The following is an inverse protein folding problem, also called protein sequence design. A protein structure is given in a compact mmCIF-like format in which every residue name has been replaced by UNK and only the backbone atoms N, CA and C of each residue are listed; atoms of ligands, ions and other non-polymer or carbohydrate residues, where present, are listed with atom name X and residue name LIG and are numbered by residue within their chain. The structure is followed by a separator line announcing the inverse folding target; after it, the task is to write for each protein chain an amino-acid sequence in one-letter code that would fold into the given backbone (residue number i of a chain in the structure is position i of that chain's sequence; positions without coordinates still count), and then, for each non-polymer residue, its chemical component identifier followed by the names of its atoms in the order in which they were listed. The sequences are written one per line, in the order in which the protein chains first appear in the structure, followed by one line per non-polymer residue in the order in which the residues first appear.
data_IF_411545476416
#
_entry.id   IF_411545476416
#
_cell.length_a   1.000
_cell.length_b   1.000
_cell.length_c   1.000
_cell.angle_alpha   90.00
_cell.angle_beta   90.00
_cell.angle_gamma   90.00
#
_symmetry.space_group_name_H-M   'P 1'
#
loop_
_entity.id
_entity.type
_entity.pdbx_description
1 polymer ?
#
# COMPACT_ATOMS: atom_id res chain seq x y z
N UNK A 1 28.58 33.11 -0.08
CA UNK A 1 27.87 32.67 0.79
C UNK A 1 26.67 31.94 0.16
N UNK A 2 26.84 30.76 -0.65
CA UNK A 2 25.95 30.05 -1.12
C UNK A 2 24.78 29.20 -0.42
N UNK A 3 23.30 29.45 -0.51
CA UNK A 3 22.57 28.89 -0.26
C UNK A 3 22.29 27.66 -1.10
N UNK A 4 22.03 26.50 -0.45
CA UNK A 4 21.73 25.15 -1.28
C UNK A 4 20.45 25.25 -1.36
N UNK A 5 19.64 25.93 -2.75
CA UNK A 5 18.42 25.50 -3.01
C UNK A 5 17.92 24.47 -3.33
N UNK A 6 18.95 23.52 -3.63
CA UNK A 6 18.85 21.88 -4.26
C UNK A 6 17.27 21.34 -2.74
N UNK A 7 16.99 21.27 -1.91
CA UNK A 7 16.04 21.21 -1.19
C UNK A 7 14.48 22.36 -0.94
N UNK A 8 14.31 22.64 -1.73
CA UNK A 8 12.82 23.38 -2.14
C UNK A 8 11.92 22.43 -2.75
N UNK A 9 11.14 21.26 -2.14
CA UNK A 9 10.62 20.43 -2.65
C UNK A 9 9.61 22.09 -3.91
N UNK A 10 9.36 21.75 -4.83
CA UNK A 10 8.25 22.94 -5.49
C UNK A 10 7.08 22.30 -5.52
N UNK A 11 6.84 23.50 -4.27
CA UNK A 11 4.98 23.03 -4.08
C UNK A 11 4.26 22.99 -5.09
N UNK A 12 4.97 24.05 -6.21
CA UNK A 12 3.74 23.93 -7.65
C UNK A 12 3.44 22.66 -8.69
N UNK A 13 4.84 22.03 -8.51
CA UNK A 13 4.44 20.56 -9.30
C UNK A 13 3.41 19.98 -7.80
N UNK A 14 3.33 19.46 -7.17
CA UNK A 14 2.46 19.46 -6.18
C UNK A 14 1.10 19.89 -6.04
N UNK A 15 0.81 21.07 -6.76
CA UNK A 15 -0.23 22.07 -7.01
C UNK A 15 -1.30 20.76 -7.18
N UNK A 16 -1.79 19.98 -8.37
CA UNK A 16 -2.62 19.67 -8.92
C UNK A 16 -2.55 17.95 -7.87
N UNK A 17 -2.94 17.58 -7.09
CA UNK A 17 -2.77 16.34 -6.80
C UNK A 17 -3.46 15.54 -7.66
N UNK A 18 -3.46 14.30 -7.85
CA UNK A 18 -4.25 13.63 -9.00
C UNK A 18 -5.75 13.35 -8.24
N UNK A 19 -6.96 13.24 -8.90
CA UNK A 19 -8.44 13.12 -8.14
C UNK A 19 -8.67 11.86 -9.04
N UNK A 20 -10.03 11.48 -8.70
CA UNK A 20 -10.46 10.19 -8.51
C UNK A 20 -11.63 11.16 -9.77
N UNK A 21 -11.74 9.74 -11.32
CA UNK A 21 -12.44 11.04 -12.68
C UNK A 21 -13.62 9.80 -12.06
N UNK A 22 -13.40 8.44 -11.95
CA UNK A 22 -14.57 7.58 -12.01
C UNK A 22 -14.51 6.69 -11.13
N UNK A 23 -15.28 6.28 -10.33
CA UNK A 23 -14.95 5.43 -9.46
C UNK A 23 -16.05 3.88 -9.92
N UNK A 24 -15.26 2.74 -9.90
CA UNK A 24 -15.81 1.96 -10.85
C UNK A 24 -16.39 -0.08 -9.69
N UNK A 25 -15.77 0.17 -8.64
CA UNK A 25 -16.32 -1.38 -8.04
C UNK A 25 -15.77 -0.93 -6.79
N UNK A 26 -16.53 -1.74 -5.63
CA UNK A 26 -15.88 -1.76 -4.45
C UNK A 26 -15.43 -3.57 -4.14
N UNK A 27 -14.13 -3.49 -2.97
CA UNK A 27 -13.96 -4.80 -2.98
C UNK A 27 -14.26 -5.49 -1.67
N UNK A 28 -14.66 -6.36 -1.84
CA UNK A 28 -15.16 -7.47 -1.27
C UNK A 28 -14.39 -7.99 0.11
N UNK A 29 -14.29 -7.02 1.01
CA UNK A 29 -13.23 -7.05 1.69
C UNK A 29 -13.13 -6.11 3.48
N UNK A 30 -12.96 -6.40 4.62
CA UNK A 30 -13.22 -5.04 5.88
C UNK A 30 -13.06 -3.74 5.52
N UNK A 31 -11.74 -3.32 4.59
CA UNK A 31 -11.76 -1.97 4.57
C UNK A 31 -12.41 -1.77 3.38
N UNK A 32 -13.16 -2.89 3.00
CA UNK A 32 -14.11 -1.85 1.34
C UNK A 32 -13.15 -0.65 0.36
N UNK A 33 -12.08 -0.88 0.06
CA UNK A 33 -11.79 -0.16 -1.30
C UNK A 33 -11.81 0.07 -2.17
N UNK A 34 -12.19 0.94 -3.12
CA UNK A 34 -12.65 1.37 -4.28
C UNK A 34 -11.84 1.56 -5.09
N UNK A 35 -11.85 0.46 -6.55
CA UNK A 35 -11.57 1.17 -7.32
C UNK A 35 -11.85 2.17 -8.69
N UNK A 36 -10.96 3.22 -8.60
CA UNK A 36 -10.87 3.94 -9.15
C UNK A 36 -10.68 4.60 -10.52
N UNK A 37 -10.60 5.19 -11.90
CA UNK A 37 -9.62 5.93 -12.85
C UNK A 37 -9.59 7.28 -11.80
N UNK A 38 -8.05 7.50 -12.30
CA UNK A 38 -7.41 8.69 -11.72
C UNK A 38 -7.75 9.58 -12.90
N UNK A 39 -7.32 11.11 -12.71
CA UNK A 39 -7.11 11.97 -13.52
C UNK A 39 -5.66 11.51 -14.70
N UNK A 40 -4.79 11.12 -14.46
CA UNK A 40 -3.44 10.59 -15.09
C UNK A 40 -4.00 9.64 -15.93
N UNK A 41 -5.10 8.43 -16.12
CA UNK A 41 -5.65 7.85 -16.17
C UNK A 41 -5.43 6.39 -16.31
N UNK A 42 -4.84 6.53 -15.03
CA UNK A 42 -4.51 4.83 -14.13
C UNK A 42 -5.29 4.69 -13.45
N UNK A 43 -5.07 3.03 -13.27
CA UNK A 43 -6.16 2.95 -12.45
C UNK A 43 -5.91 2.77 -10.86
N UNK A 44 -6.56 2.66 -9.62
CA UNK A 44 -6.06 2.63 -8.53
C UNK A 44 -7.17 1.86 -7.15
N UNK A 45 -6.75 0.99 -6.74
CA UNK A 45 -7.38 0.67 -5.15
C UNK A 45 -7.20 1.65 -4.02
N UNK A 46 -8.61 2.45 -3.85
CA UNK A 46 -8.65 3.56 -3.18
C UNK A 46 -9.00 2.83 -1.50
N UNK A 47 -8.19 3.32 -0.74
CA UNK A 47 -8.52 3.58 0.96
C UNK A 47 -8.81 4.51 1.41
N UNK A 48 -10.28 4.62 2.07
CA UNK A 48 -10.60 5.57 2.80
C UNK A 48 -10.05 5.91 4.26
N UNK A 49 -9.83 7.37 4.96
CA UNK A 49 -9.91 7.45 6.38
C UNK A 49 -10.97 6.91 6.64
N UNK A 50 -12.12 7.29 6.80
CA UNK A 50 -13.77 6.80 7.51
C UNK A 50 -13.78 5.73 7.17
N UNK A 51 -12.75 4.46 6.77
CA UNK A 51 -13.38 3.16 7.13
C UNK A 51 -13.46 2.20 8.24
N UNK A 52 -13.97 1.48 7.80
CA UNK A 52 -14.06 0.34 9.25
C UNK A 52 -12.98 0.46 9.75
N UNK A 53 -11.53 0.33 9.32
CA UNK A 53 -10.43 0.25 9.77
C UNK A 53 -9.22 1.83 10.18
N UNK A 54 -10.50 2.81 9.96
CA UNK A 54 -10.19 4.25 10.46
C UNK A 54 -8.67 4.70 9.74
N UNK A 55 -8.70 5.75 10.30
CA UNK A 55 -7.60 7.05 9.63
C UNK A 55 -6.22 6.20 9.69
N UNK A 56 -5.73 5.69 10.77
CA UNK A 56 -4.77 4.59 10.87
C UNK A 56 -3.70 3.62 10.25
N UNK A 57 -5.53 3.17 9.49
CA UNK A 57 -5.03 2.15 8.49
C UNK A 57 -4.33 2.73 7.37
N UNK A 58 -4.98 3.87 6.68
CA UNK A 58 -4.69 5.20 5.50
C UNK A 58 -2.95 5.71 6.18
N UNK A 59 -2.73 5.97 7.14
CA UNK A 59 -1.69 6.44 7.62
C UNK A 59 -0.37 4.98 7.55
N UNK A 60 -0.64 3.97 7.99
CA UNK A 60 0.38 2.88 7.78
C UNK A 60 0.62 2.73 6.07
N UNK A 61 -0.57 2.58 5.62
CA UNK A 61 -0.16 2.64 4.11
C UNK A 61 0.82 3.70 3.29
N UNK A 62 0.41 5.14 4.12
CA UNK A 62 1.80 5.87 3.34
C UNK A 62 2.95 5.71 3.98
N UNK A 63 3.27 5.29 5.36
CA UNK A 63 4.25 5.12 5.80
C UNK A 63 5.36 4.13 5.62
N UNK A 64 4.29 3.21 5.51
CA UNK A 64 5.28 2.01 5.06
C UNK A 64 5.69 2.45 3.47
N UNK A 65 4.52 2.75 2.53
CA UNK A 65 5.51 3.36 1.47
C UNK A 65 6.70 4.34 1.23
N UNK A 66 6.60 4.82 2.39
CA UNK A 66 7.37 6.19 2.14
C UNK A 66 8.61 5.38 2.60
N UNK A 67 8.72 4.71 3.99
CA UNK A 67 9.52 3.75 4.33
C UNK A 67 10.20 2.73 3.33
N UNK A 68 9.51 2.24 2.42
CA UNK A 68 10.15 1.07 1.16
C UNK A 68 10.65 1.72 0.67
N UNK A 69 10.29 3.08 0.06
CA UNK A 69 11.18 3.77 -1.15
C UNK A 69 12.64 3.98 -0.86
N UNK A 70 12.63 4.47 0.39
CA UNK A 70 13.84 4.84 1.13
C UNK A 70 14.90 3.34 0.79
N UNK A 71 14.46 2.48 1.27
CA UNK A 71 15.36 1.06 1.14
C UNK A 71 14.55 0.43 -0.53
N UNK A 72 14.71 1.04 -0.92
CA UNK A 72 14.11 0.63 -2.33
C UNK A 72 13.19 -1.02 -2.25
N UNK A 73 12.59 -1.01 -1.21
CA UNK A 73 11.65 -2.17 -1.02
C UNK A 73 10.34 -2.08 -2.41
N UNK A 74 10.28 -3.13 -2.70
CA UNK A 74 9.53 -3.40 -4.19
C UNK A 74 7.63 -2.80 -3.35
N UNK A 75 7.18 -1.79 -3.45
CA UNK A 75 5.86 -1.11 -2.66
C UNK A 75 5.01 -1.21 -4.21
N UNK A 76 3.98 -1.54 -4.50
CA UNK A 76 3.22 -0.90 -5.62
C UNK A 76 3.38 0.76 -5.30
N UNK A 77 3.33 1.20 -6.67
CA UNK A 77 3.52 2.56 -6.70
C UNK A 77 2.04 3.40 -6.25
N UNK A 78 1.79 4.59 -5.51
CA UNK A 78 1.17 4.81 -4.77
C UNK A 78 0.79 6.15 -5.49
N UNK A 79 -0.67 7.32 -4.63
CA UNK A 79 -0.25 8.52 -4.55
C UNK A 79 -1.84 8.49 -3.50
N UNK A 80 -1.39 10.16 -3.08
CA UNK A 80 -2.93 10.72 -2.61
C UNK A 80 -3.91 11.46 -3.88
N UNK A 81 -5.00 10.68 -3.68
CA UNK A 81 -6.40 11.15 -4.66
C UNK A 81 -6.93 12.04 -4.15
N UNK A 82 -7.27 13.28 -4.55
CA UNK A 82 -8.58 14.13 -3.78
C UNK A 82 -9.70 13.55 -4.90
N UNK A 83 -11.11 13.41 -3.85
CA UNK A 83 -12.20 13.14 -4.39
C UNK A 83 -13.00 14.91 -4.90
N UNK A 84 -13.52 14.88 -6.12
CA UNK A 84 -13.78 16.36 -6.18
C UNK A 84 -15.09 16.55 -6.14
N UNK A 85 -15.66 17.61 -5.96
CA UNK A 85 -16.95 18.02 -5.06
C UNK A 85 -18.26 17.36 -5.79
N UNK A 86 -17.90 16.96 -7.40
CA UNK A 86 -19.40 16.57 -7.66
C UNK A 86 -19.49 15.10 -7.63
N UNK A 87 -18.19 14.46 -6.97
CA UNK A 87 -18.39 13.08 -6.67
C UNK A 87 -18.39 13.43 -5.18
N UNK A 88 -18.55 13.87 -4.43
CA UNK A 88 -18.75 14.04 -3.04
C UNK A 88 -20.35 13.81 -2.79
N UNK A 89 -20.81 12.65 -2.01
CA UNK A 89 -21.91 12.23 -1.77
C UNK A 89 -22.58 11.05 -2.33
N UNK A 90 -21.67 10.88 -3.82
CA UNK A 90 -22.46 9.83 -4.39
C UNK A 90 -22.06 8.71 -3.87
N UNK A 91 -22.80 7.43 -4.46
CA UNK A 91 -22.92 6.06 -4.39
C UNK A 91 -21.59 5.17 -4.43
N UNK A 92 -20.91 4.36 -3.81
CA UNK A 92 -19.82 3.27 -4.35
C UNK A 92 -20.26 1.99 -4.15
N UNK A 93 -20.25 0.80 -5.07
CA UNK A 93 -20.50 -0.31 -4.43
C UNK A 93 -21.44 -0.80 -4.18
N UNK A 94 -21.97 -1.93 -4.01
CA UNK A 94 -23.33 -2.24 -3.84
C UNK A 94 -23.87 -2.96 -2.41
N UNK A 95 -24.39 -3.45 -2.55
CA UNK A 95 -25.35 -4.26 -1.08
C UNK A 95 -24.74 -3.78 0.23
N UNK A 96 -24.17 -4.58 1.13
CA UNK A 96 -22.96 -4.19 2.48
C UNK A 96 -21.68 -3.61 2.41
N UNK A 97 -21.49 -3.81 0.59
CA UNK A 97 -20.47 -2.72 -0.30
C UNK A 97 -20.68 -1.88 0.17
N UNK A 98 -22.32 -1.08 0.09
CA UNK A 98 -22.37 0.45 -0.48
C UNK A 98 -22.06 1.44 0.54
N UNK A 99 -21.27 2.50 0.06
CA UNK A 99 -21.35 3.70 1.02
C UNK A 99 -21.40 4.94 -0.22
N UNK A 100 -20.99 6.48 0.89
CA UNK A 100 -20.87 7.59 0.19
C UNK A 100 -19.49 7.97 0.07
N UNK A 101 -19.09 8.42 -0.95
CA UNK A 101 -17.99 9.22 -1.22
C UNK A 101 -18.19 10.31 -0.09
N UNK A 102 -16.64 10.80 0.61
CA UNK A 102 -16.66 12.08 1.40
C UNK A 102 -15.54 12.80 0.73
N UNK A 103 -15.38 14.21 0.85
CA UNK A 103 -14.68 15.06 0.69
C UNK A 103 -12.91 14.57 1.16
N UNK A 104 -12.69 13.90 2.00
CA UNK A 104 -11.35 13.61 2.51
C UNK A 104 -10.51 12.69 1.27
N UNK A 105 -9.13 13.19 1.07
CA UNK A 105 -8.24 12.50 0.54
C UNK A 105 -8.13 10.97 0.80
N UNK A 106 -7.91 10.38 -0.46
CA UNK A 106 -7.72 8.79 -0.25
C UNK A 106 -6.63 8.44 -1.05
N UNK A 107 -5.87 7.51 0.11
CA UNK A 107 -4.65 6.70 -0.37
C UNK A 107 -4.92 5.98 -1.37
N UNK A 108 -4.31 6.15 -2.78
CA UNK A 108 -4.48 4.86 -3.69
C UNK A 108 -3.33 4.00 -3.86
N UNK A 109 -3.46 2.65 -4.24
CA UNK A 109 -2.39 1.78 -4.81
C UNK A 109 -2.69 1.50 -6.34
N UNK A 110 -1.58 1.63 -6.87
CA UNK A 110 -1.87 1.49 -8.46
C UNK A 110 -2.05 0.29 -8.66
N UNK A 111 -3.27 -0.27 -9.61
CA UNK A 111 -3.68 -1.44 -10.13
C UNK A 111 -2.45 -2.49 -10.73
N UNK A 112 -2.37 -3.30 -10.48
CA UNK A 112 -1.77 -4.27 -11.21
C UNK A 112 -2.86 -5.30 -11.82
N UNK A 113 -2.76 -5.54 -13.15
CA UNK A 113 -4.13 -6.15 -13.89
C UNK A 113 -3.73 -7.21 -14.22
N UNK A 114 -2.50 -7.81 -13.58
CA UNK A 114 -2.00 -9.70 -14.48
C UNK A 114 -1.53 -9.74 -12.70
N UNK A 115 -2.20 -9.65 -11.82
CA UNK A 115 -1.78 -10.22 -10.51
C UNK A 115 -2.90 -10.47 -9.29
N UNK A 116 -1.77 -11.66 -8.28
CA UNK A 116 -3.20 -12.25 -7.89
C UNK A 116 -2.43 -11.92 -5.79
N UNK A 117 -3.31 -12.00 -4.96
CA UNK A 117 -2.55 -11.84 -3.45
C UNK A 117 -2.37 -12.79 -3.27
N UNK A 118 -1.43 -12.77 -2.34
CA UNK A 118 -0.75 -14.12 -1.92
C UNK A 118 -0.11 -13.94 -0.08
N UNK A 119 -0.24 -15.09 0.96
CA UNK A 119 0.31 -14.76 1.89
C UNK A 119 1.47 -15.78 2.45
N UNK A 120 1.68 -16.64 1.25
CA UNK A 120 2.76 -17.01 1.39
C UNK A 120 4.00 -16.75 0.16
N UNK A 121 5.35 -16.27 0.58
CA UNK A 121 6.30 -16.33 -0.14
C UNK A 121 6.63 -17.25 -0.58
N UNK A 122 6.82 -17.60 -2.53
CA UNK A 122 7.17 -18.31 -3.40
C UNK A 122 7.32 -17.48 -4.65
N UNK A 123 7.89 -18.05 -5.62
CA UNK A 123 8.43 -18.13 -6.71
C UNK A 123 9.86 -16.56 -6.79
N UNK A 124 10.95 -17.00 -5.44
CA UNK A 124 11.88 -15.85 -4.86
C UNK A 124 12.95 -16.35 -5.73
N UNK A 125 13.02 -17.32 -6.76
CA UNK A 125 14.32 -17.11 -7.42
C UNK A 125 13.74 -17.07 -8.92
N UNK A 126 12.47 -16.05 -9.14
CA UNK A 126 11.89 -15.76 -10.66
C UNK A 126 12.30 -14.06 -10.68
N UNK A 127 12.57 -13.92 -11.79
CA UNK A 127 12.44 -12.37 -12.14
C UNK A 127 13.15 -11.29 -11.18
N UNK A 128 14.30 -11.42 -10.45
CA UNK A 128 14.73 -10.55 -9.44
C UNK A 128 14.62 -10.34 -8.69
N UNK A 129 13.71 -11.64 -7.89
CA UNK A 129 12.93 -11.39 -6.70
C UNK A 129 13.85 -11.87 -5.68
N UNK A 130 15.11 -12.52 -6.04
CA UNK A 130 16.15 -13.12 -5.53
C UNK A 130 16.99 -11.39 -4.21
N UNK A 131 17.01 -10.33 -5.59
CA UNK A 131 16.91 -9.23 -4.75
C UNK A 131 15.63 -8.20 -4.37
N UNK A 132 14.87 -7.97 -4.29
CA UNK A 132 13.64 -8.16 -4.27
C UNK A 132 12.83 -8.43 -2.77
N UNK A 133 13.21 -9.82 -2.18
CA UNK A 133 12.92 -10.51 -1.06
C UNK A 133 14.01 -10.35 0.12
N UNK A 134 14.75 -9.95 -0.04
CA UNK A 134 15.80 -9.06 1.33
C UNK A 134 15.50 -7.98 1.83
N UNK A 135 14.87 -6.87 0.62
CA UNK A 135 14.34 -5.62 0.96
C UNK A 135 13.19 -5.73 1.75
N UNK A 136 11.92 -6.35 0.93
CA UNK A 136 10.67 -6.54 1.92
C UNK A 136 10.94 -7.34 3.01
N UNK A 137 11.79 -8.04 3.44
CA UNK A 137 12.21 -8.80 4.88
C UNK A 137 12.51 -7.59 5.46
N UNK A 138 13.48 -6.75 5.29
CA UNK A 138 13.71 -5.49 5.70
C UNK A 138 12.55 -4.84 6.10
N UNK A 139 12.10 -4.69 5.15
CA UNK A 139 10.40 -4.17 5.15
C UNK A 139 9.61 -3.98 6.28
N UNK A 140 9.56 -5.36 6.42
CA UNK A 140 8.71 -6.24 7.26
C UNK A 140 8.97 -5.90 8.54
N UNK A 141 10.24 -6.04 8.95
CA UNK A 141 11.17 -6.22 10.08
C UNK A 141 10.82 -4.81 11.12
N UNK A 142 11.71 -3.87 9.65
CA UNK A 142 11.79 -2.19 9.92
C UNK A 142 9.92 -1.89 10.28
N UNK A 143 9.30 -2.05 9.80
CA UNK A 143 7.54 -1.03 10.14
C UNK A 143 7.17 -2.72 11.11
N UNK A 144 7.51 -3.60 11.54
CA UNK A 144 7.18 -4.72 12.38
C UNK A 144 5.00 -5.03 11.75
N UNK A 145 5.14 -5.30 10.48
CA UNK A 145 4.35 -6.14 9.91
C UNK A 145 3.38 -6.71 10.29
N UNK A 146 2.23 -6.74 10.06
CA UNK A 146 1.35 -8.13 10.62
C UNK A 146 0.07 -7.71 9.28
N UNK A 147 -0.32 -9.46 8.99
CA UNK A 147 -1.09 -9.94 7.47
C UNK A 147 -0.28 -9.12 6.47
N UNK A 148 0.74 -10.18 6.73
CA UNK A 148 1.51 -9.53 5.43
C UNK A 148 0.80 -10.26 4.05
N UNK A 149 0.65 -8.96 3.27
CA UNK A 149 0.00 -9.48 2.00
C UNK A 149 1.43 -9.32 0.51
N UNK A 150 1.34 -9.92 -0.61
CA UNK A 150 2.21 -9.78 -1.48
C UNK A 150 1.39 -9.95 -2.89
N UNK A 151 1.54 -9.17 -3.36
CA UNK A 151 0.99 -9.45 -5.11
C UNK A 151 1.86 -10.07 -5.99
N UNK A 152 1.76 -10.83 -6.79
CA UNK A 152 3.08 -11.75 -7.64
C UNK A 152 2.71 -11.13 -8.96
N UNK A 153 3.41 -10.38 -10.24
CA UNK A 153 2.49 -9.82 -10.76
C UNK A 153 2.96 -11.09 -11.96
N UNK A 154 1.86 -11.79 -12.85
CA UNK A 154 2.17 -13.14 -14.13
C UNK A 154 2.64 -12.62 -15.38
N UNK A 155 2.19 -11.07 -15.89
CA UNK A 155 3.19 -10.25 -16.68
C UNK A 155 4.49 -10.04 -16.83
N UNK A 156 4.96 -9.86 -15.41
CA UNK A 156 6.78 -9.69 -15.10
C UNK A 156 7.22 -10.99 -14.97
N UNK A 157 6.72 -12.37 -14.89
CA UNK A 157 7.31 -13.74 -14.49
C UNK A 157 7.26 -13.97 -12.86
N UNK A 158 6.40 -13.57 -12.35
CA UNK A 158 6.10 -13.57 -11.40
C UNK A 158 6.78 -12.31 -9.89
N UNK A 159 7.47 -11.42 -10.72
CA UNK A 159 7.55 -10.34 -10.23
C UNK A 159 6.67 -9.89 -8.68
N UNK A 160 7.37 -10.18 -7.19
CA UNK A 160 6.76 -9.98 -6.15
C UNK A 160 6.79 -8.60 -5.71
N UNK A 161 5.38 -7.71 -4.96
CA UNK A 161 4.96 -6.31 -4.79
C UNK A 161 4.69 -6.57 -3.10
N UNK A 162 5.08 -5.87 -2.22
CA UNK A 162 4.17 -5.68 -1.19
C UNK A 162 3.24 -4.90 -1.59
N UNK A 163 2.09 -4.64 -0.44
CA UNK A 163 0.69 -4.64 -0.48
C UNK A 163 -0.06 -4.53 0.84
N UNK A 164 -1.14 -3.74 0.98
CA UNK A 164 -1.84 -3.43 2.33
C UNK A 164 -1.19 -3.84 3.48
N UNK A 165 -1.21 -2.48 4.15
CA UNK A 165 0.03 -1.92 5.12
C UNK A 165 -0.88 -1.80 6.63
N UNK A 166 -2.15 -2.00 6.28
CA UNK A 166 -3.22 -1.73 7.14
C UNK A 166 -3.12 -1.93 8.73
N UNK A 167 -2.57 -3.02 8.76
CA UNK A 167 -2.30 -3.61 10.14
C UNK A 167 -0.92 -3.29 10.70
N UNK A 168 0.08 -2.95 10.00
CA UNK A 168 1.63 -2.72 10.26
C UNK A 168 1.60 -1.51 11.85
N UNK A 169 2.91 -1.55 11.95
CA UNK A 169 3.96 -1.09 12.66
C UNK A 169 2.53 -1.67 14.58
N UNK A 170 2.28 -2.40 14.66
CA UNK A 170 1.28 -3.03 15.89
C UNK A 170 0.18 -2.57 16.07
N UNK A 171 -0.59 -2.08 14.78
CA UNK A 171 -2.13 -1.41 14.83
C UNK A 171 -3.05 -2.69 14.37
N UNK A 172 -3.86 -3.02 14.94
CA UNK A 172 -5.09 -3.70 15.20
C UNK A 172 -6.25 -3.07 15.22
N UNK A 173 -7.38 -3.24 14.78
CA UNK A 173 -8.82 -3.01 15.45
C UNK A 173 -8.88 -2.27 16.84
N UNK A 174 -8.20 -2.48 17.61
CA UNK A 174 -8.78 -1.60 18.88
C UNK A 174 -7.58 -2.57 20.31
N UNK A 175 -6.74 -1.73 21.12
CA UNK A 175 -6.17 -0.43 20.66
C UNK A 175 -5.11 0.05 20.35
N UNK A 176 -4.87 1.00 19.26
CA UNK A 176 -4.09 1.56 19.02
C UNK A 176 -2.30 1.90 19.89
N UNK A 177 -1.45 1.24 19.41
CA UNK A 177 -0.42 1.38 20.12
C UNK A 177 0.72 0.71 19.58
N UNK A 178 2.17 1.23 19.98
CA UNK A 178 3.51 0.57 19.47
C UNK A 178 3.39 -1.11 20.71
N UNK A 179 2.82 -2.39 19.92
CA UNK A 179 3.42 -3.67 20.39
C UNK A 179 4.55 -3.70 21.32
N UNK A 180 4.78 -4.55 22.51
CA UNK A 180 5.64 -4.83 23.46
C UNK A 180 6.59 -5.28 22.54
N UNK A 181 7.94 -4.76 22.61
CA UNK A 181 9.19 -5.62 21.49
C UNK A 181 9.19 -7.11 22.06
N UNK A 182 8.57 -7.13 23.25
CA UNK A 182 8.73 -8.68 23.53
C UNK A 182 7.53 -9.52 22.86
N UNK A 183 6.45 -9.13 22.19
CA UNK A 183 5.11 -9.73 21.73
C UNK A 183 5.61 -9.63 20.57
N UNK A 184 4.89 -10.74 19.78
CA UNK A 184 4.92 -10.54 18.23
C UNK A 184 4.71 -9.97 17.34
N UNK A 185 3.75 -9.33 17.96
CA UNK A 185 3.26 -7.34 17.08
C UNK A 185 5.11 -6.43 17.69
N UNK A 186 5.66 -6.82 18.20
CA UNK A 186 7.47 -6.93 17.91
C UNK A 186 8.39 -7.38 17.47
N UNK A 187 8.06 -8.43 16.97
CA UNK A 187 8.21 -9.39 16.09
C UNK A 187 7.68 -10.25 14.78
N UNK A 188 7.61 -9.78 13.88
CA UNK A 188 6.52 -9.72 12.76
C UNK A 188 6.97 -11.36 12.09
N UNK A 189 5.61 -12.15 11.76
CA UNK A 189 6.09 -13.65 11.39
C UNK A 189 5.74 -13.48 9.82
N UNK A 190 7.06 -13.86 9.44
CA UNK A 190 7.67 -13.63 8.33
C UNK A 190 7.57 -14.69 7.51
N UNK A 191 6.77 -14.54 5.89
CA UNK A 191 6.61 -15.72 5.55
C UNK A 191 7.63 -16.78 5.00
N UNK A 192 7.78 -17.94 5.29
CA UNK A 192 8.34 -19.29 5.34
C UNK A 192 9.43 -18.79 3.79
N UNK A 193 10.32 -18.44 3.62
CA UNK A 193 11.51 -18.82 2.29
C UNK A 193 11.83 -19.97 2.29
N UNK A 194 11.44 -20.55 0.85
CA UNK A 194 12.00 -22.13 1.09
C UNK A 194 12.64 -22.31 0.07
N UNK A 195 12.62 -21.14 -0.77
CA UNK A 195 14.01 -21.52 -2.11
C UNK A 195 15.14 -20.56 -1.18
N UNK A 196 16.44 -21.10 -1.47
CA UNK A 196 17.39 -21.30 -1.19
C UNK A 196 17.90 -19.49 -1.57
N UNK A 197 18.26 -18.48 -1.12
CA UNK A 197 18.92 -17.08 -1.59
C UNK A 197 20.47 -17.54 -1.74
N UNK A 198 20.63 -18.45 -2.63
CA UNK A 198 22.28 -17.93 -3.10
C UNK A 198 23.10 -17.13 -2.80
N UNK A 199 24.10 -17.17 -1.79
CA UNK A 199 25.29 -15.94 -1.13
C UNK A 199 25.63 -15.32 -2.60
N UNK A 200 25.50 -14.14 -2.69
CA UNK A 200 26.01 -13.14 -3.85
C UNK A 200 27.77 -13.12 -3.48
N UNK A 201 28.42 -14.04 -4.29
CA UNK A 201 30.26 -13.68 -4.07
C UNK A 201 30.35 -12.26 -5.05
#
# INVERSE_FOLDING_TARGET
MNKNVENVINLDDHRRRLHVQVPIKVADTGSKPFLCQASDGELYWCKRPSSDHDVEAVVNEVVASIIGAEIDAPIRPWAILDIPSDLVKTFVGEGENRYRLRKEPVFGSKLLHSAEVFRSAFAVDQDGNYDRFPKLLALWLLCNAEDIQMLYDFDADMQVWSIDHGFWFGSHETPWGLGDPTKTSGRPELPALRTHISSVH
#
